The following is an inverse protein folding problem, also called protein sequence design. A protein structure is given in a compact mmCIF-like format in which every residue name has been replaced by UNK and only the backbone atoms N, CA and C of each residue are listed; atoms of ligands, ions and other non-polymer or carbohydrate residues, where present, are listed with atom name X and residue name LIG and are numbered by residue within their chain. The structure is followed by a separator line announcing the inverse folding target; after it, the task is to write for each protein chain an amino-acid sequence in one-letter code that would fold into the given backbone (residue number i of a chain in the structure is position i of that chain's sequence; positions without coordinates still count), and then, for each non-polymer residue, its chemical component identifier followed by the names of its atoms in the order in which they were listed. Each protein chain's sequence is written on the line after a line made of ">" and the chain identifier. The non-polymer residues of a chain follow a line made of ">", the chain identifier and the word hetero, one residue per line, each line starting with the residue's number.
data_IF_931193190801
#
_entry.id   IF_931193190801
#
_cell.length_a   1.000
_cell.length_b   1.000
_cell.length_c   1.000
_cell.angle_alpha   90.00
_cell.angle_beta   90.00
_cell.angle_gamma   90.00
#
_symmetry.space_group_name_H-M   'P 1'
#
loop_
_entity.id
_entity.type
_entity.pdbx_description
1 polymer ?
#
# COMPACT_ATOMS: atom_id res chain seq x y z
N UNK A 1 24.23 63.26 -25.64
CA UNK A 1 23.35 63.93 -25.87
C UNK A 1 22.47 62.72 -26.16
N UNK A 2 21.11 62.45 -25.33
CA UNK A 2 20.28 61.36 -25.44
C UNK A 2 19.70 61.37 -26.70
N UNK A 3 19.91 59.60 -27.06
CA UNK A 3 18.63 59.03 -27.62
C UNK A 3 17.32 58.40 -27.09
N UNK A 4 16.18 58.96 -26.57
CA UNK A 4 15.37 57.88 -25.72
C UNK A 4 14.78 57.21 -26.34
N UNK A 5 14.42 55.76 -26.17
CA UNK A 5 13.99 54.74 -27.00
C UNK A 5 12.64 55.09 -26.89
N UNK A 6 11.96 54.78 -28.45
CA UNK A 6 10.42 54.63 -28.76
C UNK A 6 9.29 53.54 -28.74
N UNK A 7 8.88 53.48 -28.85
CA UNK A 7 7.45 52.71 -29.19
C UNK A 7 6.53 53.14 -27.45
N UNK A 8 5.46 53.82 -28.03
CA UNK A 8 3.86 53.74 -28.55
C UNK A 8 2.86 52.90 -27.64
N UNK A 9 2.47 53.26 -27.11
CA UNK A 9 1.06 52.85 -26.40
C UNK A 9 0.20 51.86 -26.83
N UNK A 10 0.26 50.77 -26.10
CA UNK A 10 -0.31 49.66 -26.41
C UNK A 10 -1.47 49.99 -25.29
N UNK A 11 -2.99 50.23 -25.74
CA UNK A 11 -4.14 50.63 -25.22
C UNK A 11 -4.42 49.28 -24.48
N UNK A 12 -4.75 49.27 -23.82
CA UNK A 12 -5.02 48.39 -22.13
C UNK A 12 -6.66 48.33 -22.31
N UNK A 13 -7.88 48.25 -22.80
CA UNK A 13 -9.22 47.60 -22.19
C UNK A 13 -9.77 47.80 -21.34
N UNK A 14 -8.93 49.14 -20.42
CA UNK A 14 -10.16 48.92 -18.56
C UNK A 14 -11.63 48.43 -19.06
N UNK A 15 -11.87 47.54 -19.32
CA UNK A 15 -13.74 46.32 -19.08
C UNK A 15 -13.48 45.97 -17.57
N UNK A 16 -13.73 46.51 -16.90
CA UNK A 16 -13.68 46.36 -15.48
C UNK A 16 -15.18 45.63 -15.25
N UNK A 17 -15.09 44.68 -15.50
CA UNK A 17 -16.76 43.83 -15.30
C UNK A 17 -16.79 43.39 -13.92
N UNK A 18 -17.76 44.57 -13.32
CA UNK A 18 -17.78 44.03 -11.62
C UNK A 18 -18.74 43.11 -11.39
N UNK A 19 -18.33 42.20 -11.52
CA UNK A 19 -18.73 40.69 -10.74
C UNK A 19 -18.82 40.72 -9.37
N UNK A 20 -20.24 41.26 -8.40
CA UNK A 20 -19.98 40.54 -7.49
C UNK A 20 -21.08 39.24 -7.77
N UNK A 21 -20.34 38.01 -6.85
CA UNK A 21 -20.92 37.06 -7.03
C UNK A 21 -22.38 36.87 -5.48
N UNK A 22 -22.96 36.50 -6.33
CA UNK A 22 -24.09 36.52 -5.40
C UNK A 22 -24.04 35.41 -4.49
N UNK A 23 -24.43 35.85 -3.09
CA UNK A 23 -24.39 35.73 -1.95
C UNK A 23 -25.41 34.13 -1.80
N UNK A 24 -24.53 33.12 -1.50
CA UNK A 24 -25.03 32.17 -1.50
C UNK A 24 -25.83 31.80 -0.10
N UNK A 25 -27.16 32.45 0.07
CA UNK A 25 -27.43 31.64 1.52
C UNK A 25 -27.44 30.19 1.60
N UNK A 26 -26.96 29.91 2.34
CA UNK A 26 -26.05 28.94 2.82
C UNK A 26 -27.56 28.30 3.41
N UNK A 27 -28.43 27.45 3.05
CA UNK A 27 -29.48 26.57 3.41
C UNK A 27 -28.38 25.57 4.24
N UNK A 28 -28.43 25.94 5.71
CA UNK A 28 -27.59 24.76 6.95
C UNK A 28 -29.00 23.78 6.67
N UNK A 29 -28.80 23.06 5.67
CA UNK A 29 -29.04 21.19 5.58
C UNK A 29 -27.97 20.93 6.19
N UNK A 30 -27.75 20.87 7.54
CA UNK A 30 -26.68 19.87 8.39
C UNK A 30 -27.51 18.53 7.49
N UNK A 31 -26.60 17.29 6.97
CA UNK A 31 -27.15 15.88 7.42
C UNK A 31 -26.70 15.02 8.65
N UNK A 32 -27.92 15.27 9.58
CA UNK A 32 -27.21 14.62 10.93
C UNK A 32 -26.74 13.31 10.72
N UNK A 33 -26.31 12.83 9.60
CA UNK A 33 -25.23 11.71 9.20
C UNK A 33 -23.91 12.16 8.96
N UNK A 34 -23.59 13.27 9.39
CA UNK A 34 -22.22 13.55 9.36
C UNK A 34 -21.42 12.89 9.91
N UNK A 35 -20.87 11.38 9.77
CA UNK A 35 -20.03 10.85 10.62
C UNK A 35 -18.68 11.23 10.89
N UNK A 36 -18.29 12.01 11.87
CA UNK A 36 -16.89 12.54 11.60
C UNK A 36 -16.01 11.31 11.33
N UNK A 37 -15.02 11.48 10.56
CA UNK A 37 -14.14 10.70 10.08
C UNK A 37 -12.94 10.61 11.42
N UNK A 38 -13.46 10.40 12.64
CA UNK A 38 -11.95 9.62 13.47
C UNK A 38 -12.08 8.15 12.96
N UNK A 39 -10.69 8.67 12.85
CA UNK A 39 -9.64 7.57 12.04
C UNK A 39 -10.45 6.62 11.00
N UNK A 40 -10.70 6.83 10.19
CA UNK A 40 -10.66 5.77 9.00
C UNK A 40 -9.67 4.95 9.43
N UNK A 41 -9.98 3.54 9.80
CA UNK A 41 -9.71 2.52 10.01
C UNK A 41 -9.13 2.14 8.49
N UNK A 42 -7.91 2.44 8.40
CA UNK A 42 -6.90 2.30 6.99
C UNK A 42 -7.25 0.81 6.78
N UNK A 43 -8.15 0.77 6.08
CA UNK A 43 -8.71 -0.53 5.61
C UNK A 43 -7.84 -1.26 4.40
N UNK A 44 -7.00 -1.52 5.45
CA UNK A 44 -5.98 -2.57 4.70
C UNK A 44 -6.51 -3.26 3.52
N UNK A 45 -7.08 -3.07 2.40
CA UNK A 45 -7.22 -3.47 1.32
C UNK A 45 -6.39 -4.89 1.20
N UNK A 46 -7.01 -5.68 1.55
CA UNK A 46 -7.14 -7.21 2.35
C UNK A 46 -5.72 -7.83 2.11
N UNK A 47 -4.32 -7.60 1.72
CA UNK A 47 -3.17 -8.43 1.26
C UNK A 47 -1.99 -8.63 2.01
N UNK A 48 -1.57 -9.32 2.59
CA UNK A 48 -0.68 -9.69 3.80
C UNK A 48 0.43 -10.49 2.76
N UNK A 49 1.59 -9.83 3.12
CA UNK A 49 3.10 -10.86 2.79
C UNK A 49 3.26 -11.25 3.92
N UNK A 50 3.45 -12.56 3.71
CA UNK A 50 4.14 -13.51 5.08
C UNK A 50 5.35 -13.99 4.87
N UNK A 51 6.14 -14.41 5.56
CA UNK A 51 7.07 -15.57 5.26
C UNK A 51 7.06 -16.88 4.86
N UNK A 52 8.03 -17.68 4.51
CA UNK A 52 7.49 -19.29 4.56
C UNK A 52 7.51 -19.71 5.93
N UNK A 53 7.23 -18.90 7.30
CA UNK A 53 6.56 -19.33 8.70
C UNK A 53 5.48 -19.07 8.86
N UNK A 54 4.69 -18.00 8.02
CA UNK A 54 2.82 -17.90 8.21
C UNK A 54 2.96 -16.44 8.88
N UNK A 55 4.01 -16.12 9.48
CA UNK A 55 3.95 -14.49 10.38
C UNK A 55 4.09 -13.58 9.07
N UNK A 56 3.36 -12.48 9.35
CA UNK A 56 3.41 -11.15 8.78
C UNK A 56 5.15 -10.48 8.73
N UNK A 57 5.12 -10.24 7.86
CA UNK A 57 6.51 -9.53 7.86
C UNK A 57 6.87 -7.82 8.30
N UNK A 58 6.75 -8.32 8.95
CA UNK A 58 6.34 -6.36 10.15
C UNK A 58 8.04 -6.30 9.41
N UNK A 59 7.52 -4.53 9.05
CA UNK A 59 9.04 -4.05 9.10
C UNK A 59 9.36 -3.35 10.61
N UNK A 60 10.51 -3.18 11.02
CA UNK A 60 10.75 -2.90 12.65
C UNK A 60 10.46 -1.11 12.98
N UNK A 61 10.38 -1.25 13.82
CA UNK A 61 10.17 0.18 14.85
C UNK A 61 8.96 0.72 15.84
N UNK A 62 8.36 0.14 16.15
CA UNK A 62 7.31 -0.16 17.48
C UNK A 62 6.92 -1.10 18.06
N UNK A 63 6.95 -1.28 19.06
CA UNK A 63 5.90 -2.53 19.92
C UNK A 63 5.27 -1.35 20.95
N UNK A 64 4.65 -0.76 19.87
CA UNK A 64 3.28 -0.46 20.46
C UNK A 64 2.27 -1.99 21.17
N UNK A 65 2.54 -1.65 22.22
CA UNK A 65 1.66 -2.46 23.61
C UNK A 65 0.79 -1.33 23.78
N UNK A 66 -0.16 -1.40 22.39
CA UNK A 66 -1.64 -0.64 22.89
C UNK A 66 -2.06 -1.32 23.70
N UNK A 67 -1.93 -0.14 25.37
CA UNK A 67 -2.47 -0.42 26.31
C UNK A 67 -3.26 -1.28 26.84
N UNK A 68 -3.72 -2.19 27.08
CA UNK A 68 -4.63 -2.90 27.49
C UNK A 68 -3.57 -4.01 28.62
N UNK A 69 -3.48 -4.08 29.93
CA UNK A 69 -2.92 -4.68 30.55
C UNK A 69 -3.67 -6.23 30.45
N UNK A 70 -4.15 -7.01 29.73
CA UNK A 70 -5.13 -7.86 30.09
C UNK A 70 -4.53 -8.85 28.67
N UNK A 71 -4.00 -8.13 27.78
CA UNK A 71 -3.22 -8.82 26.77
C UNK A 71 -2.49 -9.86 26.75
N UNK A 72 -2.12 -10.03 28.11
CA UNK A 72 -1.04 -11.18 28.54
C UNK A 72 -1.64 -12.51 28.02
N UNK A 73 -3.13 -12.62 28.08
CA UNK A 73 -3.73 -13.85 27.85
C UNK A 73 -4.28 -14.56 26.85
N UNK A 74 -4.19 -13.83 25.79
CA UNK A 74 -4.76 -14.11 24.49
C UNK A 74 -4.10 -14.27 22.96
N UNK A 75 -2.91 -14.18 23.15
CA UNK A 75 -1.78 -14.50 22.35
C UNK A 75 -2.45 -15.80 21.54
N UNK A 76 -2.67 -17.03 22.16
CA UNK A 76 -2.38 -18.55 21.37
C UNK A 76 -3.99 -18.67 21.11
N UNK A 77 -5.41 -17.96 21.52
CA UNK A 77 -6.40 -18.16 20.89
C UNK A 77 -6.40 -17.45 19.24
N UNK A 78 -6.38 -16.29 19.59
CA UNK A 78 -6.44 -15.54 17.92
C UNK A 78 -5.81 -16.00 17.01
N UNK A 79 -4.54 -16.68 16.92
CA UNK A 79 -3.66 -16.97 15.89
C UNK A 79 -4.12 -18.65 15.74
N UNK A 80 -4.62 -19.25 16.10
CA UNK A 80 -5.57 -20.50 15.92
C UNK A 80 -6.72 -20.30 15.21
N UNK A 81 -7.74 -19.30 15.63
CA UNK A 81 -8.79 -18.69 14.99
C UNK A 81 -8.37 -18.09 13.82
N UNK A 82 -7.31 -17.54 13.45
CA UNK A 82 -6.46 -16.94 12.16
C UNK A 82 -6.28 -18.08 10.84
N UNK A 83 -5.99 -19.51 11.85
CA UNK A 83 -5.48 -20.46 11.00
C UNK A 83 -7.23 -21.38 10.98
N UNK A 84 -7.98 -21.15 10.94
CA UNK A 84 -9.32 -21.99 10.81
C UNK A 84 -9.87 -21.45 9.43
N UNK A 85 -9.83 -19.86 9.16
CA UNK A 85 -10.39 -19.28 8.28
C UNK A 85 -9.67 -19.47 6.53
N UNK A 86 -8.46 -20.35 6.99
CA UNK A 86 -7.90 -20.56 5.11
C UNK A 86 -8.79 -21.34 4.30
N UNK A 87 -8.98 -21.19 3.46
CA UNK A 87 -9.18 -22.20 2.04
C UNK A 87 -7.84 -22.70 1.78
N UNK A 88 -8.43 -23.80 1.62
CA UNK A 88 -7.81 -25.14 0.53
C UNK A 88 -7.08 -24.62 -0.42
N UNK A 89 -6.30 -25.32 -1.12
CA UNK A 89 -5.19 -24.89 -1.78
C UNK A 89 -5.94 -25.42 -3.15
N UNK A 90 -6.75 -26.59 -3.14
CA UNK A 90 -7.48 -26.69 -4.27
C UNK A 90 -8.79 -26.08 -4.80
N UNK A 91 -9.12 -25.23 -3.64
CA UNK A 91 -10.60 -25.08 -3.85
C UNK A 91 -10.31 -23.09 -3.73
N UNK A 92 -9.27 -22.41 -4.06
CA UNK A 92 -8.88 -21.72 -4.33
C UNK A 92 -9.77 -20.54 -5.27
N UNK A 93 -10.21 -19.67 -5.33
CA UNK A 93 -10.87 -18.80 -6.39
C UNK A 93 -10.84 -17.95 -7.06
N UNK A 94 -9.43 -17.41 -6.53
CA UNK A 94 -8.93 -16.20 -7.32
C UNK A 94 -8.10 -15.92 -7.87
N UNK A 95 -7.91 -15.06 -8.82
CA UNK A 95 -7.02 -15.63 -10.37
C UNK A 95 -5.32 -15.51 -10.15
N UNK A 96 -4.87 -16.89 -10.75
CA UNK A 96 -3.52 -17.00 -10.83
C UNK A 96 -2.52 -16.20 -11.28
N UNK A 97 -3.19 -14.85 -11.14
CA UNK A 97 -2.20 -13.82 -11.60
C UNK A 97 -1.58 -12.88 -11.04
N UNK A 98 -0.24 -12.59 -10.61
CA UNK A 98 0.22 -11.47 -9.72
C UNK A 98 -0.79 -9.79 -9.84
N UNK A 99 -1.24 -9.89 -9.24
CA UNK A 99 -1.46 -8.05 -9.02
C UNK A 99 -0.33 -7.36 -9.48
N UNK A 100 -0.83 -5.78 -10.15
CA UNK A 100 0.27 -4.95 -10.03
C UNK A 100 0.94 -4.48 -8.58
N UNK A 101 -1.07 -4.45 -7.23
CA UNK A 101 -0.44 -4.26 -6.26
C UNK A 101 0.61 -5.49 -5.06
N UNK A 102 0.58 -6.02 -5.81
CA UNK A 102 1.13 -7.61 -4.86
C UNK A 102 2.61 -7.53 -5.73
N UNK A 103 2.76 -7.20 -6.94
CA UNK A 103 4.14 -7.10 -7.44
C UNK A 103 4.76 -6.00 -6.81
N UNK A 104 4.55 -4.78 -6.83
CA UNK A 104 4.83 -3.90 -6.00
C UNK A 104 5.07 -4.08 -4.84
N UNK A 105 4.57 -3.81 -4.09
CA UNK A 105 4.85 -5.02 -2.65
C UNK A 105 5.84 -6.09 -2.79
N UNK A 106 5.51 -6.95 -3.03
CA UNK A 106 6.57 -8.09 -3.13
C UNK A 106 8.09 -7.55 -3.81
N UNK A 107 8.51 -6.83 -4.49
CA UNK A 107 9.39 -6.02 -4.81
C UNK A 107 9.95 -5.35 -4.02
N UNK A 108 9.22 -4.28 -3.21
CA UNK A 108 9.34 -3.29 -2.29
C UNK A 108 9.93 -3.83 -0.67
N UNK A 109 8.48 -5.03 -0.41
CA UNK A 109 9.26 -5.90 0.95
C UNK A 109 10.84 -6.67 0.43
N UNK A 110 11.28 -7.19 -0.54
CA UNK A 110 12.08 -7.76 -0.89
C UNK A 110 13.66 -6.87 -1.19
N UNK A 111 12.90 -6.17 -1.71
CA UNK A 111 14.31 -4.99 -1.92
C UNK A 111 15.09 -4.25 -0.57
N UNK A 112 13.88 -4.22 0.24
CA UNK A 112 13.94 -3.83 1.53
C UNK A 112 14.56 -5.22 2.21
N UNK A 113 14.17 -6.17 2.67
CA UNK A 113 15.17 -7.62 3.24
C UNK A 113 16.63 -7.23 2.69
N UNK A 114 16.98 -7.16 1.25
CA UNK A 114 18.59 -7.53 0.57
C UNK A 114 18.97 -6.35 0.98
N UNK A 115 18.38 -4.72 1.23
CA UNK A 115 18.82 -4.38 1.73
C UNK A 115 19.57 -4.04 3.14
N UNK A 116 18.58 -4.54 4.01
CA UNK A 116 19.15 -4.81 5.25
C UNK A 116 20.07 -6.57 5.46
N UNK A 117 20.50 -6.87 3.84
CA UNK A 117 21.91 -7.94 4.16
C UNK A 117 21.02 -9.65 4.00
N UNK A 118 19.65 -9.65 3.40
CA UNK A 118 19.11 -11.12 3.76
C UNK A 118 20.14 -11.61 2.66
N UNK A 119 19.98 -13.00 3.07
CA UNK A 119 20.48 -13.97 2.08
C UNK A 119 20.00 -13.63 0.30
N UNK A 120 20.37 -13.73 -0.67
CA UNK A 120 20.44 -13.11 -2.00
C UNK A 120 19.77 -14.75 -2.32
N UNK A 121 19.35 -15.59 -3.04
CA UNK A 121 19.15 -16.49 -3.91
C UNK A 121 19.10 -16.38 -5.46
N UNK A 122 19.68 -15.44 -6.08
CA UNK A 122 20.10 -15.42 -7.69
C UNK A 122 21.59 -15.32 -7.73
N UNK A 123 22.25 -15.30 -8.57
CA UNK A 123 23.77 -15.19 -8.73
C UNK A 123 23.52 -13.72 -9.42
N UNK A 124 24.10 -12.77 -8.87
CA UNK A 124 24.96 -11.36 -9.28
C UNK A 124 25.89 -11.58 -10.42
N UNK A 125 25.32 -10.43 -11.08
CA UNK A 125 25.94 -10.32 -12.72
C UNK A 125 26.40 -8.79 -12.41
N UNK A 126 26.77 -7.77 -11.46
CA UNK A 126 27.17 -6.44 -11.30
C UNK A 126 26.12 -5.85 -10.55
N UNK A 127 24.61 -6.37 -10.38
CA UNK A 127 23.83 -5.82 -9.52
C UNK A 127 24.11 -5.42 -8.09
N UNK A 128 23.93 -3.80 -7.80
CA UNK A 128 24.51 -3.10 -6.80
C UNK A 128 23.15 -2.67 -5.69
N UNK A 129 21.77 -2.56 -6.91
CA UNK A 129 20.85 -2.15 -6.28
C UNK A 129 19.54 -2.84 -5.99
N UNK A 130 19.52 -3.35 -4.76
CA UNK A 130 18.66 -3.61 -4.11
C UNK A 130 17.42 -4.26 -4.99
N UNK A 131 16.82 -2.97 -5.55
CA UNK A 131 15.39 -3.26 -6.36
C UNK A 131 15.61 -4.08 -7.40
N UNK A 132 16.91 -3.77 -8.85
CA UNK A 132 17.57 -4.65 -9.41
C UNK A 132 17.30 -6.60 -9.04
N UNK A 133 17.91 -6.03 -8.22
CA UNK A 133 17.83 -7.70 -7.44
C UNK A 133 17.07 -8.25 -7.16
N UNK A 134 16.20 -8.02 -6.73
CA UNK A 134 14.85 -8.20 -6.45
C UNK A 134 14.12 -8.87 -7.58
N UNK A 135 14.43 -7.91 -8.52
CA UNK A 135 13.34 -7.50 -10.09
C UNK A 135 14.02 -9.06 -10.34
N UNK A 136 15.04 -8.96 -10.41
CA UNK A 136 15.81 -10.45 -10.88
C UNK A 136 15.49 -11.62 -10.18
N UNK A 137 15.03 -11.70 -9.00
CA UNK A 137 15.20 -13.00 -8.15
C UNK A 137 13.27 -13.20 -8.52
N UNK A 138 12.56 -11.89 -8.87
CA UNK A 138 11.29 -12.17 -9.30
C UNK A 138 10.91 -12.65 -10.66
N UNK A 139 11.73 -12.56 -11.24
CA UNK A 139 11.84 -12.41 -12.83
C UNK A 139 12.40 -14.30 -12.91
N UNK A 140 12.88 -15.01 -12.01
CA UNK A 140 13.46 -16.01 -11.50
C UNK A 140 12.77 -17.28 -11.04
N UNK A 141 11.71 -16.23 -10.34
CA UNK A 141 10.52 -17.02 -9.09
C UNK A 141 11.09 -17.70 -8.24
N UNK A 142 12.04 -17.27 -7.72
CA UNK A 142 13.14 -17.26 -6.06
C UNK A 142 12.92 -16.31 -4.96
N UNK A 143 11.79 -15.33 -5.22
CA UNK A 143 11.38 -14.58 -3.82
C UNK A 143 10.62 -15.75 -2.83
N UNK A 144 11.18 -16.10 -1.90
CA UNK A 144 10.41 -16.66 -0.73
C UNK A 144 9.42 -16.29 0.13
N UNK A 145 8.45 -15.81 -0.62
CA UNK A 145 7.27 -14.70 0.04
C UNK A 145 6.12 -15.19 -0.43
N UNK A 146 4.67 -15.28 0.45
CA UNK A 146 3.52 -15.84 0.26
C UNK A 146 2.79 -14.38 0.41
N UNK A 147 2.17 -14.03 -0.78
CA UNK A 147 0.68 -13.30 -0.67
C UNK A 147 -0.50 -13.72 -0.20
N UNK A 148 -0.76 -13.66 0.88
CA UNK A 148 -1.87 -13.74 1.88
C UNK A 148 -3.76 -13.08 1.45
N UNK A 149 -4.28 -13.09 0.21
CA UNK A 149 -5.53 -12.63 -0.23
C UNK A 149 -6.65 -12.67 0.74
N UNK A 150 -6.94 -11.52 1.28
CA UNK A 150 -8.24 -12.19 2.39
C UNK A 150 -9.63 -11.44 1.24
N UNK A 151 -10.39 -12.45 1.58
CA UNK A 151 -11.92 -12.15 1.18
C UNK A 151 -12.97 -11.65 1.98
N UNK A 152 -14.00 -10.79 1.35
CA UNK A 152 -14.72 -10.80 2.24
C UNK A 152 -15.53 -10.66 3.05
N UNK A 153 -15.52 -12.12 3.55
CA UNK A 153 -15.97 -12.76 4.65
C UNK A 153 -15.05 -13.13 5.77
N UNK A 154 -13.78 -12.78 5.42
CA UNK A 154 -12.53 -12.51 6.65
C UNK A 154 -11.68 -13.82 6.06
N UNK A 155 -12.49 -15.16 4.87
CA UNK A 155 -11.07 -16.13 4.85
C UNK A 155 -10.12 -15.48 4.12
N UNK A 156 -9.20 -16.69 3.81
CA UNK A 156 -8.04 -16.13 2.90
C UNK A 156 -7.28 -17.25 2.11
N UNK A 157 -6.79 -16.83 0.93
CA UNK A 157 -5.85 -17.82 0.31
C UNK A 157 -4.31 -16.95 0.13
N UNK A 158 -3.30 -18.05 0.73
CA UNK A 158 -2.20 -17.94 0.64
C UNK A 158 -1.81 -18.52 -0.66
N UNK A 159 -1.58 -17.37 -1.94
CA UNK A 159 -0.85 -17.25 -2.62
C UNK A 159 0.88 -17.31 -2.79
N UNK A 160 1.79 -18.37 -3.40
CA UNK A 160 3.31 -18.55 -3.21
C UNK A 160 3.80 -17.13 -4.55
N UNK A 161 4.57 -16.85 -4.52
CA UNK A 161 5.12 -15.91 -5.44
C UNK A 161 5.69 -16.78 -6.23
N UNK A 162 5.77 -17.82 -6.23
CA UNK A 162 6.58 -18.88 -7.23
C UNK A 162 5.15 -19.05 -8.42
N UNK A 163 4.47 -19.94 -7.34
CA UNK A 163 2.96 -20.11 -8.52
C UNK A 163 2.48 -19.16 -9.05
N UNK A 164 2.44 -18.11 -8.76
CA UNK A 164 1.57 -16.64 -9.41
C UNK A 164 2.11 -16.24 -11.00
N UNK A 165 1.64 -16.09 -11.74
CA UNK A 165 2.12 -16.07 -13.27
C UNK A 165 2.34 -14.44 -13.17
#
# INVERSE_FOLDING_TARGET
>A
MSDYGGGEREDHDDAGFDYEPPEYDYIDNEPEDYVEPEQAEHGETGYAIVNGEGQTVQNGGDNIVSGDPNAGASKGKVMLQQREKKVPNDQRTTTPYMTKYERARVLGTRALQISMNAPILVDLEGETDPLQIALKELAQKKIPLIVRRYLPDGWYEDWTCEELL
#
